data_IF_962849674067
#
_entry.id   IF_962849674067
#
_cell.length_a   1.000
_cell.length_b   1.000
_cell.length_c   1.000
_cell.angle_alpha   90.00
_cell.angle_beta   90.00
_cell.angle_gamma   90.00
#
_symmetry.space_group_name_H-M   'P 1'
#
loop_
_entity.id
_entity.type
_entity.pdbx_description
1 polymer ?
#
# COMPACT_ATOMS: atom_id res chain seq x y z
N UNK A 1 -19.07 -1.09 26.95
CA UNK A 1 -18.17 -1.53 25.57
C UNK A 1 -17.04 -1.95 25.60
N UNK A 2 -16.92 -3.24 25.27
CA UNK A 2 -15.51 -3.75 24.82
C UNK A 2 -15.16 -2.98 23.78
N UNK A 3 -13.26 -3.31 24.56
CA UNK A 3 -12.19 -2.34 23.69
C UNK A 3 -12.01 -2.91 22.41
N UNK A 4 -11.88 -2.55 21.26
CA UNK A 4 -11.48 -3.34 20.55
C UNK A 4 -10.26 -4.38 20.49
N UNK A 5 -10.01 -5.48 20.14
CA UNK A 5 -9.10 -6.23 20.20
C UNK A 5 -8.03 -6.14 19.58
N UNK A 6 -6.55 -6.44 19.58
CA UNK A 6 -5.65 -6.20 18.82
C UNK A 6 -5.80 -6.53 17.59
N UNK A 7 -6.52 -7.78 17.54
CA UNK A 7 -6.86 -8.73 16.09
C UNK A 7 -7.75 -7.85 15.42
N UNK A 8 -8.80 -7.40 15.60
CA UNK A 8 -9.55 -6.52 14.78
C UNK A 8 -8.88 -5.75 14.39
N UNK A 9 -8.06 -4.70 15.25
CA UNK A 9 -7.06 -3.97 14.79
C UNK A 9 -6.57 -4.24 13.29
N UNK A 10 -5.94 -4.87 13.46
CA UNK A 10 -4.81 -5.95 12.96
C UNK A 10 -5.48 -6.15 11.24
N UNK A 11 -6.91 -6.93 11.28
CA UNK A 11 -7.89 -7.05 10.34
C UNK A 11 -8.56 -6.11 9.84
N UNK A 12 -8.54 -4.81 10.54
CA UNK A 12 -9.15 -3.43 10.10
C UNK A 12 -7.65 -2.83 8.91
N UNK A 13 -6.33 -3.02 9.79
CA UNK A 13 -5.42 -2.14 9.03
C UNK A 13 -5.18 -3.23 7.75
N UNK A 14 -5.39 -4.55 7.61
CA UNK A 14 -5.19 -5.09 6.58
C UNK A 14 -5.58 -5.40 5.60
N UNK A 15 -6.87 -4.85 5.89
CA UNK A 15 -8.09 -4.36 4.90
C UNK A 15 -8.21 -2.75 4.10
N UNK A 16 -7.80 -1.99 5.17
CA UNK A 16 -7.39 -0.64 4.36
C UNK A 16 -6.95 -0.26 3.02
N UNK A 17 -7.58 0.13 2.33
CA UNK A 17 -7.35 0.88 1.28
C UNK A 17 -6.25 2.19 1.20
N UNK A 18 -5.77 2.26 0.50
CA UNK A 18 -5.21 3.67 0.06
C UNK A 18 -5.40 4.13 -1.12
N UNK A 19 -5.59 5.57 -1.07
CA UNK A 19 -6.15 5.95 -2.75
C UNK A 19 -4.15 6.57 -3.24
N UNK A 20 -4.25 7.29 -4.65
CA UNK A 20 -3.42 7.37 -5.15
C UNK A 20 -2.33 8.70 -4.38
N UNK A 21 -3.26 9.40 -3.90
CA UNK A 21 -2.88 10.63 -2.98
C UNK A 21 -2.46 10.15 -1.54
N UNK A 22 -2.96 9.05 -1.31
CA UNK A 22 -2.81 8.14 0.16
C UNK A 22 -1.33 7.51 0.01
N UNK A 23 -1.21 7.00 -1.29
CA UNK A 23 0.34 6.56 -0.88
C UNK A 23 1.63 7.66 -1.07
N UNK A 24 0.94 9.01 -0.99
CA UNK A 24 2.22 9.91 -0.94
C UNK A 24 2.40 10.22 0.41
N UNK A 25 1.03 10.42 0.63
CA UNK A 25 0.58 11.55 1.93
C UNK A 25 0.97 10.34 2.96
N UNK A 26 0.24 9.21 3.20
CA UNK A 26 0.21 8.24 4.08
C UNK A 26 1.33 7.31 3.97
N UNK A 27 1.88 7.13 3.22
CA UNK A 27 3.17 5.94 2.83
C UNK A 27 4.11 6.57 2.75
N UNK A 28 4.11 7.79 2.42
CA UNK A 28 5.72 8.55 1.98
C UNK A 28 6.44 8.37 0.66
N UNK A 29 5.29 7.60 0.03
CA UNK A 29 5.43 7.28 -1.86
C UNK A 29 5.79 8.25 -2.25
N UNK A 30 6.83 9.05 -3.20
CA UNK A 30 7.22 10.05 -3.84
C UNK A 30 7.17 9.66 -5.20
N UNK A 31 6.17 9.20 -5.84
CA UNK A 31 6.16 8.06 -7.17
C UNK A 31 4.90 8.66 -7.72
N UNK A 32 5.25 8.99 -8.80
CA UNK A 32 4.32 9.78 -10.16
C UNK A 32 2.92 8.71 -10.43
N UNK A 33 2.09 8.49 -10.22
CA UNK A 33 1.02 7.52 -10.96
C UNK A 33 1.97 6.70 -12.38
N UNK A 34 2.32 7.66 -12.95
CA UNK A 34 2.74 6.70 -13.96
C UNK A 34 3.53 5.79 -13.79
N UNK A 35 4.93 5.96 -12.92
CA UNK A 35 6.11 5.97 -12.44
C UNK A 35 5.36 4.70 -11.60
N UNK A 36 4.81 4.55 -10.57
CA UNK A 36 3.95 3.51 -10.03
C UNK A 36 3.24 2.68 -11.25
N UNK A 37 2.76 2.84 -12.23
CA UNK A 37 1.82 1.67 -13.28
C UNK A 37 3.20 1.22 -13.73
N UNK A 38 4.01 1.65 -13.82
CA UNK A 38 5.56 0.43 -14.53
C UNK A 38 5.70 -0.29 -13.50
N UNK A 39 6.04 0.41 -12.55
CA UNK A 39 6.58 -0.83 -11.45
C UNK A 39 5.20 -2.05 -11.70
N UNK A 40 4.04 -1.83 -11.05
CA UNK A 40 2.68 -3.04 -11.65
C UNK A 40 3.15 -3.53 -12.73
N UNK A 41 3.72 -3.26 -13.87
CA UNK A 41 3.66 -3.63 -15.28
C UNK A 41 4.56 -5.04 -14.69
N UNK A 42 5.75 -4.31 -14.12
CA UNK A 42 6.76 -4.87 -13.93
C UNK A 42 6.42 -6.09 -13.07
N UNK A 43 5.54 -5.83 -11.93
CA UNK A 43 5.72 -7.09 -11.37
C UNK A 43 6.19 -6.56 -9.89
N UNK A 44 6.93 -5.25 -9.77
CA UNK A 44 7.74 -4.76 -8.73
C UNK A 44 6.35 -3.65 -7.45
N UNK A 45 5.45 -3.87 -7.70
CA UNK A 45 4.92 -3.28 -6.53
C UNK A 45 3.45 -3.76 -6.70
N UNK A 46 2.56 -3.51 -5.46
CA UNK A 46 1.82 -4.34 -5.50
C UNK A 46 0.69 -4.08 -6.37
N UNK A 47 -0.34 -4.45 -6.96
CA UNK A 47 -1.43 -4.66 -7.67
C UNK A 47 -2.28 -4.02 -7.11
N UNK A 48 -3.09 -2.56 -8.02
CA UNK A 48 -3.97 -2.01 -7.38
C UNK A 48 -5.44 -2.62 -7.69
N UNK A 49 -6.52 -2.11 -7.19
CA UNK A 49 -7.70 -2.71 -6.84
C UNK A 49 -8.62 -1.65 -7.34
N UNK A 50 -9.14 -1.89 -8.69
CA UNK A 50 -10.50 -1.56 -8.84
C UNK A 50 -11.66 -1.30 -8.21
N UNK A 51 -11.87 -0.34 -7.58
CA UNK A 51 -13.10 0.28 -7.00
C UNK A 51 -13.81 0.37 -7.97
N UNK A 52 -13.96 0.95 -9.50
CA UNK A 52 -14.87 1.27 -9.78
C UNK A 52 -14.38 2.54 -10.87
N UNK A 53 -15.03 2.96 -12.17
CA UNK A 53 -14.77 3.85 -13.03
C UNK A 53 -13.67 4.74 -12.63
N UNK A 54 -12.28 5.03 -13.45
CA UNK A 54 -11.30 5.74 -12.74
C UNK A 54 -10.82 6.12 -11.22
N UNK A 55 -11.05 4.67 -10.50
CA UNK A 55 -10.92 4.80 -8.90
C UNK A 55 -10.29 3.33 -8.64
N UNK A 56 -9.26 3.73 -8.66
CA UNK A 56 -8.57 2.68 -8.11
C UNK A 56 -7.74 2.90 -6.61
N UNK A 57 -6.98 1.18 -5.71
CA UNK A 57 -7.08 1.41 -4.58
C UNK A 57 -5.71 0.42 -4.14
N UNK A 58 -5.16 0.54 -3.16
CA UNK A 58 -4.14 -0.13 -2.98
C UNK A 58 -4.28 -1.27 -1.42
N UNK A 59 -3.94 -2.05 -1.22
CA UNK A 59 -4.44 -2.54 0.30
C UNK A 59 -3.20 -2.06 0.88
N UNK A 60 -3.94 -1.11 1.82
CA UNK A 60 -1.96 -0.65 2.91
C UNK A 60 -1.26 -1.63 3.28
N UNK A 61 -1.58 -2.78 3.92
CA UNK A 61 -0.85 -4.01 4.29
C UNK A 61 0.03 -4.55 2.84
N UNK A 62 -0.17 -4.52 1.91
CA UNK A 62 0.56 -5.02 0.85
C UNK A 62 1.51 -4.09 0.53
N UNK A 63 1.20 -2.47 0.17
CA UNK A 63 1.79 -1.46 0.24
C UNK A 63 3.09 -1.46 1.39
N UNK A 64 2.62 -1.94 2.91
CA UNK A 64 3.57 -1.36 4.01
C UNK A 64 4.43 -2.53 3.71
N UNK A 65 4.07 -3.74 3.21
CA UNK A 65 5.16 -5.03 3.14
C UNK A 65 6.61 -4.40 1.86
N UNK A 66 5.64 -3.69 0.98
CA UNK A 66 6.69 -3.62 -0.33
C UNK A 66 7.67 -2.46 0.59
N UNK A 67 7.01 -1.46 1.32
CA UNK A 67 7.96 -0.57 1.89
C UNK A 67 9.24 -1.17 3.27
N UNK A 68 8.66 -2.19 3.40
CA UNK A 68 9.55 -2.65 4.55
C UNK A 68 10.43 -3.72 3.84
N UNK A 69 10.13 -4.22 2.46
CA UNK A 69 11.17 -5.35 1.71
C UNK A 69 12.03 -4.15 0.97
N UNK A 70 11.76 -2.80 1.10
CA UNK A 70 12.58 -1.88 0.21
C UNK A 70 13.88 -1.36 0.87
N UNK A 71 13.36 -1.37 2.45
CA UNK A 71 13.98 -1.06 3.95
C UNK A 71 14.71 -1.82 4.11
N UNK A 72 14.85 -3.37 3.73
CA UNK A 72 15.27 -4.59 4.08
C UNK A 72 16.96 -4.33 2.98
N UNK A 73 16.36 -4.21 2.07
CA UNK A 73 17.22 -4.20 0.82
C UNK A 73 18.26 -3.45 0.73
N UNK A 74 17.67 -2.31 1.48
CA UNK A 74 18.37 -0.94 1.58
C UNK A 74 19.67 -0.60 2.41
N UNK A 75 19.20 -1.81 4.06
CA UNK A 75 20.06 -1.86 4.87
C UNK A 75 20.98 -3.00 4.77
N UNK A 76 21.14 -3.80 3.82
CA UNK A 76 21.69 -5.17 3.53
C UNK A 76 22.98 -4.81 2.66
N UNK A 77 23.82 -5.43 3.03
CA UNK A 77 25.16 -5.28 3.14
C UNK A 77 25.59 -5.34 1.53
#
# INVERSE_FOLDING_TARGET
MLPISGVDAMIQFAKRLVSKKELRTVCGIPYTPQHIGRLEAAGKFPKRVQLGPNRVAWLLSEVDAWVQERMTVRDAP
#
